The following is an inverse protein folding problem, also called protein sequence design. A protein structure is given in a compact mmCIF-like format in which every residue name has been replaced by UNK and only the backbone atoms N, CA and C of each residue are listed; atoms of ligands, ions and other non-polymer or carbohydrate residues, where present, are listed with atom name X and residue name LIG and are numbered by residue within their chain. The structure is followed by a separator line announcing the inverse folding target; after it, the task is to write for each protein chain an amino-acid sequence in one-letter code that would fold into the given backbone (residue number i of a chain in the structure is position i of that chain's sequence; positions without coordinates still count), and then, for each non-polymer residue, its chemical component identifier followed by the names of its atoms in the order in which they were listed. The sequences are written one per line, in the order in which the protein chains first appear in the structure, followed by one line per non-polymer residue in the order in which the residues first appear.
data_IF_251018210085
#
_entry.id   IF_251018210085
#
_cell.length_a   1.000
_cell.length_b   1.000
_cell.length_c   1.000
_cell.angle_alpha   90.00
_cell.angle_beta   90.00
_cell.angle_gamma   90.00
#
_symmetry.space_group_name_H-M   'P 1'
#
loop_
_entity.id
_entity.type
_entity.pdbx_description
1 polymer ?
#
# COMPACT_ATOMS: atom_id res chain seq x y z
N UNK A 1 -20.86 -9.54 -2.11
CA UNK A 1 -21.16 -10.95 -3.59
C UNK A 1 -19.73 -11.69 -2.99
N UNK A 2 -20.11 -12.82 -3.63
CA UNK A 2 -19.00 -13.72 -3.78
C UNK A 2 -17.40 -13.93 -3.58
N UNK A 3 -17.04 -14.09 -3.01
CA UNK A 3 -15.31 -14.13 -3.30
C UNK A 3 -15.28 -14.49 -4.82
N UNK A 4 -14.20 -13.31 -5.45
CA UNK A 4 -13.68 -14.03 -6.65
C UNK A 4 -12.24 -14.73 -6.62
N UNK A 5 -12.40 -15.97 -7.49
CA UNK A 5 -11.19 -16.67 -7.16
C UNK A 5 -10.35 -16.14 -9.03
N UNK A 6 -9.53 -15.64 -8.44
CA UNK A 6 -9.11 -15.23 -9.68
C UNK A 6 -9.71 -13.74 -10.56
N UNK A 7 -8.74 -12.65 -10.14
CA UNK A 7 -9.34 -11.70 -11.08
C UNK A 7 -8.51 -10.74 -11.59
N UNK A 8 -7.74 -10.68 -13.38
CA UNK A 8 -6.86 -10.59 -13.86
C UNK A 8 -6.43 -8.70 -13.59
N UNK A 9 -7.86 -8.14 -13.48
CA UNK A 9 -7.30 -6.92 -13.27
C UNK A 9 -8.50 -5.57 -13.34
N UNK A 10 -8.79 -4.49 -13.64
CA UNK A 10 -9.27 -3.53 -13.65
C UNK A 10 -8.87 -2.39 -14.12
N UNK A 11 -9.15 -2.27 -15.63
CA UNK A 11 -8.70 -1.36 -16.41
C UNK A 11 -9.75 -0.39 -16.21
N UNK A 12 -9.37 1.29 -16.65
CA UNK A 12 -10.14 2.37 -16.85
C UNK A 12 -9.70 3.34 -15.58
N UNK A 13 -11.22 4.53 -16.10
CA UNK A 13 -11.16 5.51 -15.56
C UNK A 13 -12.43 5.60 -14.91
N UNK A 14 -12.21 5.75 -13.24
CA UNK A 14 -13.78 5.86 -12.74
C UNK A 14 -13.68 5.71 -10.95
N UNK A 15 -14.50 5.56 -10.38
CA UNK A 15 -14.89 4.41 -9.46
C UNK A 15 -15.19 3.11 -9.42
N UNK A 16 -14.34 1.94 -8.59
CA UNK A 16 -14.44 0.80 -8.88
C UNK A 16 -14.28 0.07 -7.46
N UNK A 17 -15.20 -0.70 -7.30
CA UNK A 17 -15.66 -1.82 -5.73
C UNK A 17 -15.32 -3.35 -6.67
N UNK A 18 -13.91 -3.57 -6.10
CA UNK A 18 -13.52 -5.09 -5.93
C UNK A 18 -14.32 -5.61 -4.78
N UNK A 19 -14.74 -6.81 -4.91
CA UNK A 19 -14.86 -7.32 -3.67
C UNK A 19 -13.80 -8.12 -3.36
N UNK A 20 -13.68 -8.68 -1.80
CA UNK A 20 -12.96 -10.02 -1.63
C UNK A 20 -12.30 -10.45 -2.22
N UNK A 21 -11.26 -11.12 -2.60
CA UNK A 21 -10.62 -12.29 -3.86
C UNK A 21 -9.76 -12.62 -3.38
N UNK A 22 -9.30 -14.18 -3.99
CA UNK A 22 -8.35 -14.80 -3.79
C UNK A 22 -7.25 -14.76 -4.87
N UNK A 23 -6.41 -13.63 -5.31
CA UNK A 23 -5.18 -13.72 -6.76
C UNK A 23 -5.75 -12.59 -7.54
N UNK A 24 -5.56 -11.67 -6.82
CA UNK A 24 -5.98 -10.18 -7.77
C UNK A 24 -4.67 -10.01 -8.63
N UNK A 25 -4.52 -9.98 -9.80
CA UNK A 25 -3.28 -9.52 -10.70
C UNK A 25 -3.38 -7.86 -10.46
N UNK A 26 -3.97 -7.19 -10.57
CA UNK A 26 -4.00 -5.96 -10.37
C UNK A 26 -4.68 -4.61 -10.36
N UNK A 27 -4.72 -3.55 -10.46
CA UNK A 27 -5.74 -2.40 -10.92
C UNK A 27 -4.36 -1.71 -11.93
N UNK A 28 -5.11 -1.58 -12.95
CA UNK A 28 -4.42 -0.10 -13.86
C UNK A 28 -5.56 0.67 -14.27
N UNK A 29 -5.29 1.91 -13.60
CA UNK A 29 -6.37 3.26 -14.23
C UNK A 29 -5.92 4.53 -13.55
N UNK A 30 -6.79 5.37 -13.60
CA UNK A 30 -6.96 6.70 -13.19
C UNK A 30 -8.24 6.51 -12.36
N UNK A 31 -8.34 7.08 -11.05
CA UNK A 31 -9.32 7.05 -10.39
C UNK A 31 -9.63 6.25 -8.64
N UNK A 32 -11.04 6.28 -8.39
CA UNK A 32 -10.83 6.14 -6.45
C UNK A 32 -11.59 4.64 -7.02
N UNK A 33 -10.50 3.36 -5.99
CA UNK A 33 -10.50 1.89 -5.87
C UNK A 33 -10.42 1.60 -4.40
N UNK A 34 -11.77 0.86 -4.28
CA UNK A 34 -11.96 -0.04 -3.17
C UNK A 34 -11.73 -1.38 -3.76
N UNK A 35 -10.66 -1.93 -2.66
CA UNK A 35 -10.77 -3.56 -2.47
C UNK A 35 -10.56 -4.04 -0.79
N UNK A 36 -11.58 -4.50 -0.69
CA UNK A 36 -11.50 -4.76 1.00
C UNK A 36 -10.95 -6.30 0.71
N UNK A 37 -10.25 -7.24 1.76
CA UNK A 37 -9.87 -8.62 1.68
C UNK A 37 -9.44 -9.54 0.82
N UNK A 38 -8.54 -9.63 0.52
CA UNK A 38 -7.50 -10.02 -0.45
C UNK A 38 -6.68 -11.05 -0.33
N UNK A 39 -6.52 -12.17 -0.75
CA UNK A 39 -5.50 -12.61 -0.58
C UNK A 39 -4.58 -12.74 -2.24
N UNK A 40 -3.24 -12.35 -1.94
CA UNK A 40 -2.71 -12.55 -2.98
C UNK A 40 -2.76 -11.18 -4.11
N UNK A 41 -2.26 -9.87 -3.97
CA UNK A 41 -2.56 -8.79 -4.39
C UNK A 41 -1.38 -8.77 -5.14
N UNK A 42 -1.48 -8.55 -6.65
CA UNK A 42 -0.12 -8.37 -7.22
C UNK A 42 0.84 -7.19 -7.37
N UNK A 43 0.09 -6.06 -7.82
CA UNK A 43 -0.09 -4.89 -7.07
C UNK A 43 -1.28 -3.84 -7.90
N UNK A 44 -1.24 -2.60 -7.28
CA UNK A 44 -1.62 -1.54 -8.40
C UNK A 44 -0.95 -0.43 -8.72
N UNK A 45 -1.46 0.02 -9.73
CA UNK A 45 -0.41 0.75 -11.21
C UNK A 45 -2.04 1.59 -11.32
N UNK A 46 -0.94 3.16 -11.20
CA UNK A 46 -2.16 4.10 -11.39
C UNK A 46 -1.62 5.38 -10.48
N UNK A 47 -2.92 5.98 -10.96
CA UNK A 47 -2.95 7.50 -10.80
C UNK A 47 -4.68 7.76 -9.73
N UNK A 48 -4.80 8.36 -8.69
CA UNK A 48 -6.00 8.34 -7.70
C UNK A 48 -5.92 7.80 -6.21
N UNK A 49 -6.99 7.56 -6.07
CA UNK A 49 -7.63 6.72 -4.28
C UNK A 49 -7.64 5.83 -4.33
N UNK A 50 -6.59 4.90 -3.65
CA UNK A 50 -6.63 3.43 -3.22
C UNK A 50 -7.29 3.06 -1.42
N UNK A 51 -8.38 2.15 -1.72
CA UNK A 51 -8.30 1.60 0.04
C UNK A 51 -8.67 0.27 -0.61
N UNK A 52 -7.75 -0.18 0.39
CA UNK A 52 -7.12 -1.55 0.34
C UNK A 52 -6.70 -2.13 1.78
N UNK A 53 -8.24 -2.36 2.57
CA UNK A 53 -7.95 -2.84 4.14
C UNK A 53 -7.47 -4.41 3.71
N UNK A 54 -7.26 -4.93 4.63
CA UNK A 54 -7.09 -6.09 5.42
C UNK A 54 -6.50 -7.41 4.22
N UNK A 55 -5.72 -7.10 3.46
CA UNK A 55 -5.01 -7.55 2.56
C UNK A 55 -3.87 -8.77 2.71
N UNK A 56 -3.71 -9.92 2.40
CA UNK A 56 -2.71 -10.33 2.76
C UNK A 56 -1.99 -10.61 1.74
N UNK A 57 -0.73 -10.63 1.89
CA UNK A 57 0.28 -10.69 0.40
C UNK A 57 0.02 -9.78 -0.52
N UNK A 58 0.81 -8.62 -0.57
CA UNK A 58 0.63 -7.32 -1.15
C UNK A 58 2.26 -7.20 -1.89
N UNK A 59 1.79 -7.47 -3.01
CA UNK A 59 3.38 -7.11 -3.52
C UNK A 59 3.96 -5.77 -4.08
N UNK A 60 3.24 -4.77 -4.74
CA UNK A 60 3.60 -3.98 -5.25
C UNK A 60 2.83 -2.74 -5.29
N UNK A 61 2.55 -1.41 -4.82
CA UNK A 61 1.61 -0.48 -5.53
C UNK A 61 2.63 0.35 -6.63
N UNK A 62 2.21 1.11 -7.26
CA UNK A 62 3.13 1.87 -8.26
C UNK A 62 2.46 2.98 -8.70
N UNK A 63 2.78 4.47 -8.28
CA UNK A 63 1.28 5.37 -8.58
C UNK A 63 1.35 6.63 -8.09
N UNK A 64 0.69 7.57 -8.39
CA UNK A 64 0.73 8.79 -8.01
C UNK A 64 -0.80 8.82 -7.07
N UNK A 65 -0.63 9.17 -5.88
CA UNK A 65 -2.36 10.00 -5.06
C UNK A 65 -1.96 9.16 -3.66
N UNK A 66 -3.30 8.85 -3.35
CA UNK A 66 -3.75 8.31 -1.62
C UNK A 66 -3.77 7.15 -1.84
N UNK A 67 -2.85 6.09 -1.10
CA UNK A 67 -3.53 4.74 -0.67
C UNK A 67 -3.70 4.45 0.76
N UNK A 68 -4.65 4.17 1.26
CA UNK A 68 -4.91 3.27 2.89
C UNK A 68 -5.48 2.30 2.66
N UNK A 69 -4.52 1.66 3.35
CA UNK A 69 -3.59 0.14 3.47
C UNK A 69 -4.13 -0.39 4.77
N UNK A 70 -5.14 -0.29 5.95
CA UNK A 70 -4.96 -0.74 7.04
C UNK A 70 -4.74 -2.47 7.20
N UNK A 71 -4.38 -2.83 8.20
CA UNK A 71 -4.09 -3.87 8.48
C UNK A 71 -4.06 -4.89 7.52
N UNK A 72 -2.57 -4.98 6.96
CA UNK A 72 -2.23 -5.25 5.85
C UNK A 72 -0.96 -6.64 6.45
N UNK A 73 -0.92 -8.05 5.49
CA UNK A 73 0.05 -8.53 6.23
C UNK A 73 0.93 -9.11 4.81
N UNK A 74 2.11 -8.79 5.06
CA UNK A 74 2.96 -8.86 3.71
C UNK A 74 2.70 -7.97 2.74
N UNK A 75 3.20 -7.17 3.02
CA UNK A 75 3.57 -5.78 2.04
C UNK A 75 4.63 -5.83 1.63
N UNK A 76 4.76 -5.61 0.45
CA UNK A 76 6.29 -5.83 -0.23
C UNK A 76 5.80 -4.28 -1.08
N UNK A 77 6.47 -3.24 -1.34
CA UNK A 77 6.90 -1.84 -2.33
C UNK A 77 5.65 -1.01 -2.55
N UNK A 78 5.68 0.13 -2.36
CA UNK A 78 5.53 1.14 -2.48
C UNK A 78 6.17 2.40 -3.44
N UNK A 79 5.68 2.03 -4.76
CA UNK A 79 6.85 3.23 -5.67
C UNK A 79 6.15 4.07 -5.73
N UNK A 80 6.06 5.25 -5.73
CA UNK A 80 5.34 6.44 -5.86
C UNK A 80 5.19 7.96 -5.11
N UNK A 81 4.60 8.29 -5.37
CA UNK A 81 4.36 10.06 -5.39
C UNK A 81 3.15 10.26 -4.61
N UNK A 82 3.17 10.26 -3.67
CA UNK A 82 1.61 10.86 -2.48
C UNK A 82 1.91 10.58 -1.43
N UNK A 83 0.12 10.57 -0.55
CA UNK A 83 0.10 10.29 0.07
C UNK A 83 -0.18 8.42 0.98
N UNK A 84 0.65 8.51 1.36
CA UNK A 84 0.70 6.96 2.30
C UNK A 84 0.28 6.78 3.59
N UNK A 85 -0.84 5.76 4.12
CA UNK A 85 -1.21 5.71 5.23
C UNK A 85 -1.59 4.14 5.49
N UNK A 86 -0.46 3.43 6.55
CA UNK A 86 -0.87 1.62 6.44
C UNK A 86 -0.38 1.52 7.97
N UNK A 87 -2.33 1.98 8.76
CA UNK A 87 -1.79 1.46 10.13
C UNK A 87 -1.85 0.32 10.41
N UNK A 88 -0.85 -0.46 11.43
CA UNK A 88 -1.55 -1.85 11.84
C UNK A 88 -1.20 -2.97 10.76
N UNK A 89 0.00 -2.65 10.08
CA UNK A 89 0.45 -3.74 9.14
C UNK A 89 1.82 -4.47 9.93
N UNK A 90 1.76 -5.81 9.15
CA UNK A 90 2.88 -6.98 9.59
C UNK A 90 3.66 -7.57 8.46
N UNK A 91 4.88 -7.17 8.54
CA UNK A 91 5.88 -7.17 7.39
C UNK A 91 5.67 -6.24 6.09
N UNK A 92 6.01 -5.02 6.37
CA UNK A 92 6.41 -4.07 5.42
C UNK A 92 7.49 -4.06 4.76
N UNK A 93 7.67 -4.00 3.20
CA UNK A 93 9.53 -4.21 2.98
C UNK A 93 9.17 -2.90 1.60
N UNK A 94 10.02 -1.83 1.89
CA UNK A 94 9.98 -0.91 0.89
C UNK A 94 9.45 -0.19 0.60
N UNK A 95 9.59 1.08 0.95
CA UNK A 95 8.91 2.15 0.30
C UNK A 95 9.42 3.16 -0.65
N UNK A 96 9.48 3.44 -1.93
CA UNK A 96 10.62 4.11 -2.22
C UNK A 96 9.61 5.13 -3.52
N UNK A 97 9.73 6.32 -2.73
CA UNK A 97 8.96 7.66 -3.33
C UNK A 97 9.29 8.49 -3.18
N UNK A 98 7.95 9.75 -3.37
CA UNK A 98 7.79 11.04 -2.62
C UNK A 98 7.04 11.50 -1.90
N UNK A 99 6.38 11.88 -1.00
CA UNK A 99 5.69 12.28 -0.34
C UNK A 99 5.23 12.34 0.55
N UNK A 100 4.12 11.84 1.69
CA UNK A 100 3.65 11.82 3.05
C UNK A 100 3.55 9.86 3.65
N UNK A 101 4.30 9.67 4.31
CA UNK A 101 4.20 8.02 5.16
C UNK A 101 3.67 8.28 6.33
N UNK A 102 2.44 7.91 6.78
CA UNK A 102 1.71 7.57 7.98
C UNK A 102 1.83 5.89 8.06
N UNK A 103 2.83 5.33 9.11
CA UNK A 103 2.76 3.68 9.11
C UNK A 103 3.17 3.35 10.55
N UNK A 104 1.94 3.57 11.65
CA UNK A 104 1.66 3.60 12.90
C UNK A 104 1.71 1.97 12.97
N UNK A 105 2.38 1.66 14.33
CA UNK A 105 1.79 0.28 15.20
C UNK A 105 2.20 -0.94 14.16
N UNK A 106 3.16 -1.16 13.39
CA UNK A 106 3.51 -2.09 12.51
C UNK A 106 4.88 -2.65 12.77
N UNK A 107 4.38 -4.16 12.21
CA UNK A 107 5.51 -5.26 13.04
C UNK A 107 6.66 -5.59 11.95
N UNK A 108 7.99 -5.55 11.46
CA UNK A 108 8.46 -5.52 10.57
C UNK A 108 8.95 -5.00 9.81
N UNK A 109 9.01 -3.45 9.66
CA UNK A 109 9.37 -2.52 8.84
C UNK A 109 10.65 -2.79 8.10
N UNK A 110 10.63 -2.56 7.05
CA UNK A 110 12.14 -2.98 6.31
C UNK A 110 12.46 -1.64 5.09
N UNK A 111 13.46 -0.42 5.81
CA UNK A 111 13.63 0.36 4.14
C UNK A 111 12.22 1.19 3.88
N UNK A 112 13.03 2.91 4.26
CA UNK A 112 12.51 3.62 3.38
C UNK A 112 13.69 4.28 2.48
N UNK A 113 13.29 4.44 1.53
CA UNK A 113 14.57 5.58 0.47
C UNK A 113 13.51 6.35 -0.22
N UNK A 114 13.52 7.58 -0.20
CA UNK A 114 12.73 8.60 -1.14
C UNK A 114 12.75 9.83 0.16
N UNK A 115 11.82 10.73 -0.97
CA UNK A 115 12.24 12.48 -0.02
C UNK A 115 10.66 12.96 0.31
N UNK A 116 10.69 13.53 1.37
CA UNK A 116 8.98 14.01 2.03
C UNK A 116 9.20 13.66 3.60
N UNK A 117 8.20 13.50 3.97
CA UNK A 117 7.44 13.36 5.47
C UNK A 117 7.22 11.65 6.03
N UNK A 118 7.85 10.93 6.76
CA UNK A 118 7.83 9.91 7.22
C UNK A 118 7.29 9.85 8.86
N UNK A 119 6.17 8.98 9.13
CA UNK A 119 5.68 8.95 10.76
C UNK A 119 5.90 7.76 10.60
N UNK A 120 6.38 7.25 11.67
CA UNK A 120 6.44 5.67 11.64
C UNK A 120 6.41 5.12 13.50
N UNK A 121 5.48 5.73 13.94
CA UNK A 121 5.45 5.43 15.86
C UNK A 121 5.13 3.82 16.02
N UNK A 122 5.43 3.39 17.11
CA UNK A 122 4.97 2.08 17.81
C UNK A 122 5.38 1.36 16.80
N UNK A 123 6.44 1.09 15.73
CA UNK A 123 6.90 0.26 14.84
C UNK A 123 7.94 -0.86 16.11
N UNK A 124 7.89 -2.11 15.57
CA UNK A 124 8.55 -3.49 16.02
C UNK A 124 9.43 -3.76 14.91
N UNK A 125 10.60 -3.58 15.03
CA UNK A 125 12.12 -4.31 13.88
C UNK A 125 11.95 -3.43 12.92
N UNK A 126 11.94 -1.80 12.91
CA UNK A 126 12.25 -0.98 12.40
C UNK A 126 13.94 -1.21 11.57
N UNK A 127 13.77 -1.11 10.15
CA UNK A 127 15.41 -0.83 9.56
C UNK A 127 15.31 -0.08 8.31
N UNK A 128 15.95 0.63 8.66
CA UNK A 128 16.54 2.01 8.25
C UNK A 128 16.01 3.04 7.32
N UNK A 129 16.03 4.38 7.32
CA UNK A 129 15.60 4.98 6.48
C UNK A 129 16.45 5.71 5.42
N UNK A 130 16.76 5.99 4.15
CA UNK A 130 17.45 6.61 3.45
C UNK A 130 16.76 7.61 2.59
N UNK A 131 16.78 9.03 2.79
CA UNK A 131 16.41 10.01 2.12
C UNK A 131 16.42 11.40 2.81
N UNK A 132 16.02 12.61 1.64
CA UNK A 132 15.71 13.83 2.12
C UNK A 132 14.33 13.93 2.36
N UNK A 133 14.41 14.42 3.87
CA UNK A 133 13.07 15.33 4.29
C UNK A 133 12.94 15.25 5.62
N UNK A 134 12.03 14.94 6.35
CA UNK A 134 11.38 14.84 7.72
C UNK A 134 11.13 13.39 7.90
N UNK A 135 11.78 12.85 9.08
CA UNK A 135 11.14 11.45 9.26
C UNK A 135 11.34 11.52 11.25
N UNK A 136 10.14 11.12 11.62
CA UNK A 136 9.66 10.78 13.10
C UNK A 136 9.85 8.83 13.34
N UNK A 137 10.92 8.32 14.26
CA UNK A 137 10.62 6.99 14.33
C UNK A 137 11.14 7.10 15.88
N UNK A 138 9.64 7.26 16.73
CA UNK A 138 10.16 6.56 17.85
C UNK A 138 10.41 5.22 17.94
#
# INVERSE_FOLDING_TARGET
APGCIGHRGVLGTGVYWVPGCIGYRGVLGTGVYWVPGCIGCRGVLGTGVYWVPGCIGYRSVLGTGVYWAPGCIGYRGVLGTGVYWAPGCIGHRGILGTGVYWVPGCIGHRGVLGTGVYWVPGCIGYRGVLGTGVYWVP
#
